data_IF_787147115417
#
_entry.id   IF_787147115417
#
_cell.length_a   1.000
_cell.length_b   1.000
_cell.length_c   1.000
_cell.angle_alpha   90.00
_cell.angle_beta   90.00
_cell.angle_gamma   90.00
#
_symmetry.space_group_name_H-M   'P 1'
#
loop_
_entity.id
_entity.type
_entity.pdbx_description
1 polymer ?
#
# COMPACT_ATOMS: atom_id res chain seq x y z
N UNK A 1 1.07 -14.20 10.71
CA UNK A 1 0.68 -13.61 9.07
C UNK A 1 0.78 -12.03 9.52
N UNK A 2 1.18 -11.19 8.78
CA UNK A 2 0.68 -10.04 8.32
C UNK A 2 -0.09 -9.50 7.68
N UNK A 3 -0.88 -9.04 7.78
CA UNK A 3 -1.96 -7.90 6.48
C UNK A 3 -1.24 -7.21 5.96
N UNK A 4 -1.80 -6.70 4.55
CA UNK A 4 -1.70 -5.81 3.78
C UNK A 4 -0.59 -4.80 4.06
N UNK A 5 0.31 -4.68 3.57
CA UNK A 5 1.05 -3.18 2.98
C UNK A 5 1.13 -2.19 2.27
N UNK A 6 0.92 -0.93 2.46
CA UNK A 6 0.96 -0.08 1.39
C UNK A 6 1.75 0.97 1.71
N UNK A 7 2.56 1.24 0.53
CA UNK A 7 3.77 2.36 0.63
C UNK A 7 3.06 3.76 0.06
N UNK A 8 3.44 4.63 0.05
CA UNK A 8 2.77 6.34 -0.30
C UNK A 8 4.40 7.21 -0.07
N UNK A 9 4.99 7.49 -1.37
CA UNK A 9 5.25 8.10 -1.37
C UNK A 9 4.92 9.72 -2.04
N UNK A 10 4.99 10.75 -1.22
CA UNK A 10 4.64 11.87 -1.40
C UNK A 10 5.40 12.77 -1.92
N UNK A 11 5.08 14.21 -2.19
CA UNK A 11 6.00 15.81 -2.18
C UNK A 11 5.46 16.15 -1.17
N UNK A 12 6.41 16.48 -0.30
CA UNK A 12 6.31 17.11 0.51
C UNK A 12 6.67 18.84 0.55
N UNK A 13 6.96 19.51 -0.08
CA UNK A 13 7.22 20.47 -0.56
C UNK A 13 8.67 20.83 -0.61
N UNK A 14 9.15 20.31 -1.99
CA UNK A 14 10.88 20.17 -2.14
C UNK A 14 11.51 19.16 -1.48
N UNK A 15 11.14 17.99 -0.63
CA UNK A 15 11.46 16.66 -0.97
C UNK A 15 10.36 15.30 -0.90
N UNK A 16 10.35 14.48 -0.73
CA UNK A 16 9.55 13.33 -0.73
C UNK A 16 10.21 12.84 0.68
N UNK A 17 8.34 12.27 1.08
CA UNK A 17 8.27 11.39 2.49
C UNK A 17 7.61 10.38 2.43
N UNK A 18 8.08 9.59 2.89
CA UNK A 18 7.06 8.43 2.85
C UNK A 18 6.56 7.63 3.78
N UNK A 19 5.28 7.42 3.87
CA UNK A 19 4.39 6.91 4.27
C UNK A 19 3.90 5.43 4.51
N UNK A 20 4.13 4.46 5.49
CA UNK A 20 3.79 3.00 5.27
C UNK A 20 2.40 2.85 6.42
N UNK A 21 1.67 2.20 5.75
CA UNK A 21 0.42 1.42 6.29
C UNK A 21 0.30 0.23 6.47
N UNK A 22 0.19 -0.58 7.18
CA UNK A 22 0.28 -1.85 7.70
C UNK A 22 -1.15 -2.28 8.16
N UNK A 23 -1.85 -3.45 7.88
CA UNK A 23 -2.83 -3.75 8.23
C UNK A 23 -2.35 -4.86 9.66
N UNK A 24 -2.97 -4.35 10.59
CA UNK A 24 -2.28 -4.46 12.20
C UNK A 24 -2.72 -5.80 12.68
N UNK A 25 -3.35 -6.38 12.02
CA UNK A 25 -3.87 -8.34 12.31
C UNK A 25 -4.33 -8.90 11.33
N UNK A 26 -4.23 -9.96 11.74
CA UNK A 26 -4.82 -11.13 11.37
C UNK A 26 -6.43 -10.62 10.67
N UNK A 27 -6.78 -11.16 9.15
CA UNK A 27 -8.10 -10.89 8.83
C UNK A 27 -8.29 -9.16 8.57
N UNK A 28 -7.07 -8.16 8.72
CA UNK A 28 -7.29 -6.69 8.52
C UNK A 28 -6.99 -6.95 6.83
N UNK A 29 -7.26 -5.91 6.25
CA UNK A 29 -6.41 -5.77 4.83
C UNK A 29 -6.48 -3.96 4.40
N UNK A 30 -5.99 -3.71 3.58
CA UNK A 30 -6.32 -2.38 2.89
C UNK A 30 -6.82 -2.10 2.00
N UNK A 31 -7.74 -0.99 1.77
CA UNK A 31 -8.48 -0.77 0.70
C UNK A 31 -8.19 0.45 0.43
N UNK A 32 -7.73 -0.01 -1.50
CA UNK A 32 -7.42 2.24 -1.40
C UNK A 32 -8.74 2.36 -2.64
N UNK A 33 -8.86 3.73 -2.85
CA UNK A 33 -9.75 4.42 -3.58
C UNK A 33 -9.08 5.24 -3.84
N UNK A 34 -9.64 5.96 -4.84
CA UNK A 34 -9.12 6.71 -5.98
C UNK A 34 -10.91 7.81 -6.41
N UNK A 35 -10.51 9.24 -6.21
CA UNK A 35 -11.63 9.99 -6.75
C UNK A 35 -11.41 11.17 -6.52
N UNK A 36 -11.81 12.27 -6.64
CA UNK A 36 -12.14 14.01 -6.93
C UNK A 36 -11.03 14.61 -6.46
N UNK A 37 -9.16 13.65 -6.64
CA UNK A 37 -8.27 13.92 -6.35
C UNK A 37 -7.59 13.86 -5.40
N UNK A 38 -8.26 12.94 -4.67
CA UNK A 38 -8.18 12.27 -3.16
C UNK A 38 -7.57 10.57 -3.30
N UNK A 39 -6.92 10.52 -2.94
CA UNK A 39 -6.56 8.79 -2.48
C UNK A 39 -6.17 8.59 -1.47
N UNK A 40 -7.59 7.62 -1.11
CA UNK A 40 -8.37 7.21 0.24
C UNK A 40 -7.60 5.43 0.19
N UNK A 41 -6.78 5.51 1.82
CA UNK A 41 -6.48 4.15 2.01
C UNK A 41 -6.74 3.94 3.84
N UNK A 42 -7.62 2.81 3.67
CA UNK A 42 -8.01 2.52 4.86
C UNK A 42 -7.84 1.10 5.29
N UNK A 43 -7.39 1.06 6.29
CA UNK A 43 -7.37 -0.50 7.42
C UNK A 43 -8.62 -0.87 7.44
N UNK A 44 -9.12 -1.66 6.99
CA UNK A 44 -10.70 -2.36 7.20
C UNK A 44 -10.15 -3.62 7.85
N UNK A 45 -11.88 -4.06 8.19
CA UNK A 45 -11.86 -5.05 8.59
C UNK A 45 -11.86 -6.19 8.01
N UNK A 46 -12.32 -7.74 8.34
CA UNK A 46 -12.78 -8.72 7.20
C UNK A 46 -13.95 -8.28 6.65
N UNK A 47 -14.75 -7.80 7.64
CA UNK A 47 -16.41 -7.16 7.03
C UNK A 47 -16.23 -6.39 6.04
N UNK A 48 -15.21 -5.50 6.56
CA UNK A 48 -15.39 -4.26 5.31
C UNK A 48 -15.42 -3.12 6.43
N UNK A 49 -15.08 -2.97 7.79
CA UNK A 49 -15.62 -1.93 8.58
C UNK A 49 -14.49 -1.15 8.67
N UNK A 50 -13.91 0.03 8.53
CA UNK A 50 -12.90 1.06 8.19
C UNK A 50 -12.18 1.13 9.73
N UNK A 51 -10.89 0.91 10.19
CA UNK A 51 -10.30 1.28 11.67
C UNK A 51 -10.06 2.48 11.11
N UNK A 52 -9.15 2.81 10.37
CA UNK A 52 -8.31 3.82 10.62
C UNK A 52 -8.07 4.00 8.94
N UNK A 53 -8.33 5.57 8.30
CA UNK A 53 -7.91 5.84 7.17
C UNK A 53 -7.60 6.82 7.03
N UNK A 54 -6.49 7.17 5.80
CA UNK A 54 -5.56 8.20 5.63
C UNK A 54 -6.05 8.78 4.24
N UNK A 55 -6.25 9.74 4.05
CA UNK A 55 -6.47 10.66 2.83
C UNK A 55 -4.97 11.38 2.08
N UNK A 56 -5.14 11.19 1.01
CA UNK A 56 -3.51 12.08 0.81
C UNK A 56 -4.26 12.72 -0.53
N UNK A 57 -3.62 13.97 -1.02
CA UNK A 57 -3.77 14.47 -2.54
C UNK A 57 -3.50 13.83 -4.19
N UNK A 58 -3.89 13.40 -4.32
CA UNK A 58 -3.43 12.64 -5.80
C UNK A 58 -2.45 12.93 -6.09
N UNK A 59 -2.34 14.64 -6.49
CA UNK A 59 -1.62 15.13 -7.50
C UNK A 59 -0.16 15.37 -6.31
N UNK A 60 -0.35 15.04 -5.03
CA UNK A 60 1.03 15.09 -4.82
C UNK A 60 1.77 13.72 -4.55
N UNK A 61 0.92 12.23 -4.25
CA UNK A 61 1.63 11.30 -4.71
C UNK A 61 2.53 10.85 -5.94
N UNK A 62 3.71 10.73 -5.43
CA UNK A 62 4.71 10.33 -6.09
C UNK A 62 4.65 8.78 -6.62
N UNK A 63 4.44 8.18 -6.13
CA UNK A 63 4.93 6.44 -6.00
C UNK A 63 3.39 6.14 -4.80
N UNK A 64 2.60 4.88 -5.05
CA UNK A 64 1.97 4.20 -4.55
C UNK A 64 2.38 2.54 -4.91
N UNK A 65 3.00 1.87 -3.61
CA UNK A 65 2.67 0.48 -3.79
C UNK A 65 2.19 -0.55 -2.87
N UNK A 66 1.57 -1.43 -3.86
CA UNK A 66 0.38 -2.33 -2.52
C UNK A 66 1.15 -3.50 -2.30
N UNK A 67 1.49 -4.71 -1.38
CA UNK A 67 2.06 -5.24 -0.85
C UNK A 67 0.98 -6.18 -0.16
N UNK A 68 0.35 -6.84 -0.56
CA UNK A 68 -0.55 -8.06 -0.45
C UNK A 68 -0.18 -8.75 0.88
N UNK A 69 -1.00 -9.64 1.38
CA UNK A 69 -0.26 -10.27 2.56
C UNK A 69 -0.65 -11.85 1.92
N UNK A 70 -1.90 -11.78 1.24
CA UNK A 70 -2.10 -12.97 0.44
C UNK A 70 -1.41 -14.18 0.16
N UNK A 71 -0.50 -15.32 0.36
CA UNK A 71 0.19 -16.09 -0.21
C UNK A 71 1.51 -15.34 -1.05
N UNK A 72 1.90 -15.05 0.54
CA UNK A 72 2.91 -14.26 0.48
C UNK A 72 4.27 -14.98 -0.41
N UNK A 73 4.49 -16.85 0.05
CA UNK A 73 5.21 -17.26 -0.14
C UNK A 73 4.95 -17.52 -2.28
N UNK A 74 4.03 -17.60 -2.91
CA UNK A 74 4.07 -17.26 -4.10
C UNK A 74 4.65 -15.79 -4.19
N UNK A 75 3.84 -14.67 -3.92
CA UNK A 75 4.31 -13.82 -4.92
C UNK A 75 5.44 -13.44 -4.70
N UNK A 76 6.44 -13.98 -3.70
CA UNK A 76 7.61 -13.47 -3.14
C UNK A 76 8.50 -14.14 -4.07
N UNK A 77 7.77 -15.57 -4.72
CA UNK A 77 8.54 -16.30 -5.84
C UNK A 77 8.71 -15.73 -7.30
N UNK A 78 7.26 -15.03 -7.28
CA UNK A 78 6.94 -14.58 -8.42
C UNK A 78 7.57 -13.07 -8.93
N UNK A 79 7.80 -12.46 -7.78
CA UNK A 79 8.48 -11.03 -7.86
C UNK A 79 9.99 -10.67 -8.01
N UNK A 80 10.32 -12.07 -7.00
CA UNK A 80 11.83 -11.51 -7.03
C UNK A 80 12.62 -11.86 -8.38
N UNK A 81 12.84 -11.16 -8.63
CA UNK A 81 13.46 -11.46 -9.85
C UNK A 81 14.74 -11.08 -10.43
N UNK A 82 14.20 -11.29 -10.24
CA UNK A 82 14.73 -10.80 -10.70
C UNK A 82 15.01 -9.74 -10.87
N UNK A 83 15.21 -10.05 -10.82
CA UNK A 83 15.95 -9.05 -11.14
C UNK A 83 15.89 -8.89 -11.69
N UNK A 84 15.71 -9.04 -12.15
CA UNK A 84 15.53 -8.24 -12.83
C UNK A 84 16.15 -8.38 -13.10
N UNK A 85 16.45 -9.01 -12.86
CA UNK A 85 17.07 -8.28 -13.20
C UNK A 85 17.42 -7.52 -13.99
N UNK A 86 17.45 -8.48 -13.62
CA UNK A 86 17.49 -8.09 -14.27
C UNK A 86 17.84 -7.58 -14.83
N UNK A 87 18.08 -7.96 -14.82
CA UNK A 87 18.17 -7.79 -15.59
C UNK A 87 18.48 -7.56 -15.48
N UNK A 88 17.95 -7.01 -15.94
CA UNK A 88 18.58 -7.06 -16.38
C UNK A 88 18.81 -6.47 -16.54
#
# INVERSE_FOLDING_TARGET
>A
MRGDRVEIVIDAGGEARTYEIVASRNGRRIEIETGRGVVTVSEVTRSGTPIRTARFMASRILALVEHPAADQNIAREVLEPRPLRSSG
#
